data_IF_124567357020
#
_entry.id   IF_124567357020
#
_cell.length_a   1.000
_cell.length_b   1.000
_cell.length_c   1.000
_cell.angle_alpha   90.00
_cell.angle_beta   90.00
_cell.angle_gamma   90.00
#
_symmetry.space_group_name_H-M   'P 1'
#
loop_
_entity.id
_entity.type
_entity.pdbx_description
1 polymer ?
#
# COMPACT_ATOMS: atom_id res chain seq x y z
N UNK A 1 56.61 1.80 -2.01
CA UNK A 1 55.50 1.38 -1.63
C UNK A 1 54.28 2.19 -1.48
N UNK A 2 53.23 2.08 -2.22
CA UNK A 2 52.20 2.91 -2.39
C UNK A 2 50.70 2.47 -1.54
N UNK A 3 50.27 3.27 -0.54
CA UNK A 3 49.66 2.20 0.25
C UNK A 3 48.25 3.19 -0.19
N UNK A 4 47.33 1.99 -0.46
CA UNK A 4 46.16 2.27 -1.28
C UNK A 4 45.15 2.72 0.06
N UNK A 5 44.28 4.17 -0.15
CA UNK A 5 43.64 4.23 0.67
C UNK A 5 42.28 3.62 0.97
N UNK A 6 41.72 2.99 2.46
CA UNK A 6 41.24 2.09 2.50
C UNK A 6 39.90 3.42 2.73
N UNK A 7 38.65 3.09 1.48
CA UNK A 7 37.83 4.03 2.04
C UNK A 7 36.71 3.30 3.14
N UNK A 8 36.98 3.74 4.15
CA UNK A 8 35.96 3.39 5.34
C UNK A 8 34.40 3.73 4.80
N UNK A 9 33.36 3.10 4.52
CA UNK A 9 32.19 3.91 4.32
C UNK A 9 31.88 3.85 5.61
N UNK A 10 30.89 4.67 6.01
CA UNK A 10 30.29 4.58 7.52
C UNK A 10 29.20 3.47 7.65
N UNK A 11 29.42 3.01 9.02
CA UNK A 11 27.71 2.53 8.81
C UNK A 11 26.44 2.82 8.87
N UNK A 12 26.62 3.91 9.34
CA UNK A 12 25.37 5.02 9.19
C UNK A 12 24.94 5.26 7.88
N UNK A 13 25.53 5.27 6.67
CA UNK A 13 25.03 5.28 5.55
C UNK A 13 24.16 4.38 4.98
N UNK A 14 24.73 2.88 5.04
CA UNK A 14 24.34 1.68 4.80
C UNK A 14 22.48 1.36 5.05
N UNK A 15 22.29 1.78 6.26
CA UNK A 15 20.88 1.76 6.77
C UNK A 15 20.44 2.86 6.85
N UNK A 16 20.13 3.73 6.28
CA UNK A 16 19.77 4.97 5.55
C UNK A 16 19.27 4.88 3.97
N UNK A 17 20.35 4.31 3.59
CA UNK A 17 19.83 3.65 2.03
C UNK A 17 18.86 2.90 1.88
N UNK A 18 18.98 1.66 2.58
CA UNK A 18 17.95 0.34 2.91
C UNK A 18 16.84 0.80 3.44
N UNK A 19 16.30 1.66 4.19
CA UNK A 19 14.90 1.78 4.45
C UNK A 19 14.44 3.10 3.59
N UNK A 20 15.07 3.55 2.79
CA UNK A 20 15.10 4.47 1.28
C UNK A 20 14.21 3.46 0.44
N UNK A 21 15.17 2.77 0.08
CA UNK A 21 14.27 1.44 -0.90
C UNK A 21 12.99 0.48 -0.11
N UNK A 22 12.81 0.58 0.72
CA UNK A 22 11.86 -0.51 1.30
C UNK A 22 10.51 0.59 1.53
N UNK A 23 10.76 2.54 1.42
CA UNK A 23 9.81 3.24 1.31
C UNK A 23 9.36 3.45 -0.64
N UNK A 24 10.32 2.94 -0.96
CA UNK A 24 9.92 3.67 -2.54
C UNK A 24 9.29 1.83 -2.90
N UNK A 25 9.78 0.70 -2.85
CA UNK A 25 9.05 -0.38 -2.82
C UNK A 25 7.65 -0.21 -2.61
N UNK A 26 7.67 0.00 -1.22
CA UNK A 26 5.79 0.13 -0.87
C UNK A 26 4.99 0.63 -1.45
N UNK A 27 6.16 2.17 -1.31
CA UNK A 27 4.84 2.80 -2.62
C UNK A 27 4.65 2.40 -3.99
N UNK A 28 5.56 1.98 -4.63
CA UNK A 28 5.50 1.26 -5.79
C UNK A 28 3.96 0.05 -5.90
N UNK A 29 3.95 -0.71 -4.38
CA UNK A 29 2.99 -1.41 -4.46
C UNK A 29 1.68 -0.67 -3.95
N UNK A 30 2.11 0.20 -3.52
CA UNK A 30 0.50 0.45 -3.10
C UNK A 30 0.05 1.47 -4.50
N UNK A 31 0.68 2.45 -5.06
CA UNK A 31 0.30 2.62 -6.26
C UNK A 31 -0.32 1.56 -7.28
N UNK A 32 0.33 0.45 -7.69
CA UNK A 32 -0.09 -0.12 -8.36
C UNK A 32 -1.75 -1.08 -8.02
N UNK A 33 -1.58 -1.02 -6.11
CA UNK A 33 -3.04 -1.45 -5.69
C UNK A 33 -4.22 -0.38 -5.69
N UNK A 34 -3.94 0.82 -5.47
CA UNK A 34 -4.65 1.55 -5.95
C UNK A 34 -4.87 1.69 -7.68
N UNK A 35 -4.28 1.67 -8.39
CA UNK A 35 -4.48 1.77 -9.64
C UNK A 35 -5.42 0.37 -10.07
N UNK A 36 -5.10 -0.39 -9.56
CA UNK A 36 -6.02 -1.77 -9.69
C UNK A 36 -7.59 -1.56 -9.12
N UNK A 37 -7.39 -1.24 -8.36
CA UNK A 37 -8.78 -0.77 -7.47
C UNK A 37 -9.18 0.46 -8.00
N UNK A 38 -9.16 1.62 -8.40
CA UNK A 38 -9.71 2.56 -9.71
C UNK A 38 -9.96 1.39 -11.36
N UNK A 39 -9.19 1.07 -11.94
CA UNK A 39 -9.59 0.09 -12.80
C UNK A 39 -10.84 -1.07 -12.11
N UNK A 40 -10.77 -1.47 -11.24
CA UNK A 40 -11.79 -2.37 -10.99
C UNK A 40 -13.34 -1.56 -10.50
N UNK A 41 -13.20 0.06 -9.93
CA UNK A 41 -14.32 0.49 -10.19
C UNK A 41 -15.16 1.08 -11.35
N UNK A 42 -14.28 1.42 -12.07
CA UNK A 42 -14.41 1.61 -13.57
C UNK A 42 -14.86 0.32 -14.63
N UNK A 43 -14.45 -0.39 -14.17
CA UNK A 43 -15.25 -1.91 -14.89
C UNK A 43 -16.62 -2.11 -14.05
N UNK A 44 -16.60 -2.50 -12.49
CA UNK A 44 -17.99 -2.33 -11.87
C UNK A 44 -19.16 -1.46 -12.78
N UNK A 45 -18.53 -0.02 -12.72
CA UNK A 45 -19.81 0.79 -13.65
C UNK A 45 -20.22 0.31 -14.58
N UNK A 46 -19.33 0.36 -15.31
CA UNK A 46 -19.36 -0.41 -17.08
C UNK A 46 -19.98 -1.99 -17.36
N UNK A 47 -20.14 -2.66 -15.89
CA UNK A 47 -20.73 -4.09 -16.29
C UNK A 47 -21.89 -4.09 -15.27
N UNK A 48 -22.32 -2.37 -14.73
CA UNK A 48 -23.75 -2.56 -14.06
C UNK A 48 -23.62 -3.39 -12.64
N UNK A 49 -22.58 -3.49 -11.98
CA UNK A 49 -22.26 -4.93 -10.99
C UNK A 49 -21.83 -3.92 -9.70
N UNK A 50 -21.71 -2.59 -9.69
CA UNK A 50 -21.26 -1.82 -8.87
C UNK A 50 -21.82 -1.28 -7.70
N UNK A 51 -21.21 -0.93 -6.56
CA UNK A 51 -21.49 -0.84 -5.26
C UNK A 51 -22.55 0.64 -5.34
N UNK A 52 -23.88 0.73 -5.10
CA UNK A 52 -24.52 2.17 -4.99
C UNK A 52 -23.86 3.35 -4.47
N UNK A 53 -22.89 2.85 -3.31
CA UNK A 53 -22.70 3.77 -2.33
C UNK A 53 -20.87 4.03 -2.90
N UNK A 54 -20.43 3.39 -3.52
CA UNK A 54 -19.19 3.33 -3.82
C UNK A 54 -18.99 3.32 -5.53
N UNK A 55 -19.17 4.29 -6.48
CA UNK A 55 -19.18 4.22 -7.45
C UNK A 55 -18.23 5.36 -8.02
N UNK A 56 -18.05 5.34 -9.60
CA UNK A 56 -17.13 6.41 -10.27
C UNK A 56 -17.87 7.77 -10.29
N UNK A 57 -19.38 8.05 -9.62
CA UNK A 57 -20.09 9.08 -9.44
C UNK A 57 -19.69 9.39 -8.20
N UNK A 58 -19.64 8.84 -6.90
CA UNK A 58 -19.76 9.20 -5.95
C UNK A 58 -18.22 10.10 -5.65
N UNK A 59 -18.52 10.85 -5.05
CA UNK A 59 -17.50 11.45 -4.18
C UNK A 59 -16.53 11.03 -3.42
N UNK A 60 -17.33 10.16 -2.54
CA UNK A 60 -16.63 8.73 -2.04
C UNK A 60 -15.25 8.29 -2.35
N UNK A 61 -15.58 7.50 -3.23
CA UNK A 61 -14.92 6.74 -4.10
C UNK A 61 -13.76 7.92 -4.70
N UNK A 62 -13.42 8.68 -4.94
CA UNK A 62 -12.68 9.40 -5.53
C UNK A 62 -12.12 10.58 -4.42
N UNK A 63 -12.31 10.30 -3.13
CA UNK A 63 -11.72 10.90 -1.99
C UNK A 63 -11.20 9.73 -1.18
N UNK A 64 -10.97 8.72 -1.27
CA UNK A 64 -10.77 6.97 -1.35
C UNK A 64 -9.74 7.09 -1.56
N UNK A 65 -9.76 7.24 -2.87
CA UNK A 65 -8.30 7.08 -3.57
C UNK A 65 -7.42 8.20 -3.66
N UNK A 66 -7.79 9.38 -3.44
CA UNK A 66 -6.88 10.47 -3.60
C UNK A 66 -6.20 10.32 -1.77
N UNK A 67 -6.60 9.91 -1.19
CA UNK A 67 -6.00 9.64 0.09
C UNK A 67 -5.38 8.26 0.25
N UNK A 68 -5.91 7.36 -0.52
CA UNK A 68 -4.90 6.70 -0.68
C UNK A 68 -3.21 7.02 -1.47
N UNK A 69 -3.65 7.07 -2.69
CA UNK A 69 -2.37 7.67 -3.53
C UNK A 69 -1.10 8.31 -2.40
N UNK A 70 -2.09 9.43 -1.80
CA UNK A 70 -1.59 10.52 -0.74
C UNK A 70 -0.61 9.45 0.31
N UNK A 71 -1.04 8.26 0.70
CA UNK A 71 -0.41 7.47 1.91
C UNK A 71 0.72 6.60 0.54
N UNK A 72 0.21 6.37 -0.41
CA UNK A 72 1.50 5.83 -1.12
C UNK A 72 2.59 6.75 -1.19
N UNK A 73 2.23 8.08 -1.32
CA UNK A 73 3.11 9.29 -1.42
C UNK A 73 4.50 8.97 -0.19
N UNK A 74 3.61 9.47 1.43
CA UNK A 74 3.88 9.17 2.74
C UNK A 74 4.35 8.28 2.30
N UNK A 75 4.52 7.02 2.31
CA UNK A 75 5.08 5.30 2.10
C UNK A 75 7.21 5.99 1.98
N UNK A 76 7.16 7.06 1.02
CA UNK A 76 8.39 7.25 0.66
C UNK A 76 8.74 7.51 1.97
N UNK A 77 8.68 8.52 2.93
CA UNK A 77 9.02 9.32 4.50
C UNK A 77 9.52 8.58 4.87
N UNK A 78 10.69 9.27 5.36
CA UNK A 78 11.49 8.16 6.79
C UNK A 78 11.30 8.27 8.02
N UNK A 79 9.85 9.30 8.75
CA UNK A 79 9.82 9.40 9.88
C UNK A 79 9.11 8.32 9.82
N UNK A 80 8.96 8.31 11.40
CA UNK A 80 8.43 6.92 12.49
C UNK A 80 6.65 7.69 12.13
N UNK A 81 6.18 8.91 12.75
CA UNK A 81 5.03 9.14 12.62
C UNK A 81 4.34 8.80 11.00
N UNK A 82 5.23 9.25 9.64
CA UNK A 82 4.64 8.38 8.37
C UNK A 82 4.76 6.93 8.51
N UNK A 83 5.38 6.62 8.84
CA UNK A 83 5.64 4.83 8.83
C UNK A 83 4.09 4.56 9.87
N UNK A 84 3.83 4.76 10.60
CA UNK A 84 2.65 4.71 11.45
C UNK A 84 1.34 4.91 10.81
N UNK A 85 1.33 6.08 10.58
CA UNK A 85 0.25 6.17 9.63
C UNK A 85 0.12 5.65 8.47
N UNK A 86 1.16 4.85 7.86
CA UNK A 86 0.79 4.32 6.25
C UNK A 86 -0.02 3.00 7.07
N UNK A 87 0.54 2.56 7.91
CA UNK A 87 0.38 1.06 8.55
C UNK A 87 -0.99 1.24 9.26
N UNK A 88 -1.16 2.54 9.95
CA UNK A 88 -2.31 2.51 10.60
C UNK A 88 -3.70 2.95 9.58
N UNK A 89 -3.37 3.19 8.13
CA UNK A 89 -3.99 3.18 7.43
C UNK A 89 -4.39 1.80 6.17
N UNK A 90 -2.94 0.86 5.94
CA UNK A 90 -3.66 -0.04 6.00
C UNK A 90 -4.62 -1.12 6.53
N UNK A 91 -3.84 -0.81 7.78
CA UNK A 91 -4.80 -2.23 8.96
C UNK A 91 -6.32 -1.35 8.75
N UNK A 92 -6.81 -0.54 8.41
CA UNK A 92 -8.05 0.37 8.23
C UNK A 92 -8.58 -0.43 6.66
N UNK A 93 -7.82 -0.57 5.96
CA UNK A 93 -8.47 -0.90 4.31
C UNK A 93 -8.33 -2.26 4.34
N UNK A 94 -7.55 -3.02 4.89
CA UNK A 94 -7.27 -4.03 5.05
C UNK A 94 -8.74 -5.02 5.79
N UNK A 95 -8.67 -4.20 6.87
CA UNK A 95 -10.15 -4.79 7.90
C UNK A 95 -11.65 -4.31 7.22
N UNK A 96 -11.55 -3.37 6.53
CA UNK A 96 -12.42 -3.33 5.61
C UNK A 96 -12.66 -4.43 4.06
N UNK A 97 -11.63 -4.52 3.97
CA UNK A 97 -11.47 -5.46 2.94
C UNK A 97 -12.21 -7.15 3.06
N UNK A 98 -11.35 -7.52 4.55
CA UNK A 98 -12.04 -8.76 5.14
C UNK A 98 -13.09 -8.62 5.83
N UNK A 99 -13.52 -7.58 6.08
CA UNK A 99 -15.18 -7.95 7.12
C UNK A 99 -15.96 -7.13 6.48
N UNK A 100 -16.08 -5.89 6.00
CA UNK A 100 -17.01 -5.09 5.27
C UNK A 100 -17.28 -5.40 4.03
N UNK A 101 -16.79 -5.67 2.86
CA UNK A 101 -16.72 -6.52 1.24
C UNK A 101 -17.55 -7.66 1.68
N UNK A 102 -16.83 -8.70 2.11
CA UNK A 102 -17.98 -9.79 2.02
C UNK A 102 -19.32 -10.24 2.95
N UNK A 103 -19.68 -9.05 3.27
CA UNK A 103 -21.09 -8.62 3.75
C UNK A 103 -21.95 -7.90 2.65
N UNK A 104 -21.36 -7.46 1.88
CA UNK A 104 -22.33 -6.22 0.86
C UNK A 104 -22.00 -6.95 -0.16
N UNK A 105 -21.21 -7.89 -0.67
CA UNK A 105 -21.61 -8.57 -2.05
C UNK A 105 -21.79 -9.63 -2.08
N UNK A 106 -23.16 -10.16 -2.33
CA UNK A 106 -23.49 -11.73 -2.65
C UNK A 106 -22.73 -12.19 -3.97
N UNK A 107 -21.85 -13.91 -3.26
CA UNK A 107 -21.16 -14.20 -4.43
C UNK A 107 -21.89 -14.77 -5.32
N UNK A 108 -23.44 -14.53 -5.71
CA UNK A 108 -23.93 -14.90 -7.22
C UNK A 108 -23.27 -13.34 -8.40
N UNK A 109 -23.51 -12.12 -7.50
CA UNK A 109 -22.92 -10.86 -8.28
C UNK A 109 -21.44 -10.85 -8.34
N UNK A 110 -20.86 -11.65 -7.98
CA UNK A 110 -18.98 -11.37 -8.59
C UNK A 110 -18.34 -12.43 -9.81
N UNK A 111 -18.06 -11.32 -11.05
CA UNK A 111 -17.64 -12.24 -12.07
C UNK A 111 -16.29 -12.94 -11.12
N UNK A 112 -15.65 -13.66 -12.05
CA UNK A 112 -14.45 -14.37 -12.10
C UNK A 112 -12.69 -13.66 -12.42
N UNK A 113 -13.27 -12.66 -13.40
CA UNK A 113 -12.51 -11.44 -13.40
C UNK A 113 -12.57 -10.38 -11.68
N UNK A 114 -13.53 -10.11 -11.13
CA UNK A 114 -13.92 -9.34 -10.16
C UNK A 114 -13.16 -9.60 -8.89
N UNK A 115 -13.27 -11.59 -8.60
CA UNK A 115 -12.28 -11.96 -7.85
C UNK A 115 -11.54 -12.02 -7.73
N UNK A 116 -10.69 -12.15 -9.22
CA UNK A 116 -9.47 -12.38 -9.31
C UNK A 116 -8.90 -11.07 -8.88
N UNK A 117 -9.29 -10.11 -9.27
CA UNK A 117 -8.72 -8.22 -9.26
C UNK A 117 -8.84 -8.17 -7.48
N UNK A 118 -9.94 -8.49 -6.78
CA UNK A 118 -9.87 -8.21 -5.40
C UNK A 118 -8.88 -9.02 -4.64
N UNK A 119 -8.52 -10.64 -5.02
CA UNK A 119 -7.35 -11.20 -4.32
C UNK A 119 -5.81 -10.85 -4.82
N UNK A 120 -5.72 -10.03 -6.08
CA UNK A 120 -4.89 -9.50 -6.29
C UNK A 120 -4.29 -7.86 -5.57
N UNK A 121 -5.59 -7.58 -5.10
CA UNK A 121 -5.54 -6.14 -4.78
C UNK A 121 -5.15 -6.27 -2.80
N UNK A 122 -6.25 -6.94 -2.75
CA UNK A 122 -5.56 -7.53 -0.64
C UNK A 122 -4.31 -8.32 -0.88
N UNK A 123 -3.71 -9.23 -1.95
CA UNK A 123 -2.80 -9.77 -2.10
C UNK A 123 -1.37 -8.45 -1.82
N UNK A 124 -1.63 -7.32 -2.63
CA UNK A 124 -0.43 -6.37 -2.73
C UNK A 124 -1.01 -5.53 -1.56
N UNK A 125 -2.10 -4.94 -0.67
CA UNK A 125 -1.91 -4.69 0.80
C UNK A 125 -1.29 -4.83 1.90
N UNK A 126 -1.59 -6.72 2.04
CA UNK A 126 -0.73 -7.69 2.50
C UNK A 126 0.98 -7.19 2.71
N UNK A 127 1.24 -7.49 1.13
CA UNK A 127 2.66 -7.29 0.63
C UNK A 127 2.92 -5.84 1.31
N UNK A 128 2.47 -4.65 0.94
CA UNK A 128 2.81 -3.04 1.47
C UNK A 128 2.71 -3.27 2.73
N UNK A 129 1.83 -3.91 3.78
CA UNK A 129 2.25 -4.02 5.21
C UNK A 129 2.65 -4.73 5.72
N UNK A 130 3.74 -5.75 4.97
CA UNK A 130 5.07 -6.68 5.31
C UNK A 130 5.86 -6.05 5.22
N UNK A 131 6.19 -4.85 4.03
CA UNK A 131 7.29 -3.82 3.87
C UNK A 131 7.18 -3.14 4.78
N UNK A 132 6.20 -2.66 5.33
CA UNK A 132 5.91 -1.50 5.94
C UNK A 132 6.19 -2.00 7.67
N UNK A 133 6.09 -3.22 8.12
CA UNK A 133 6.11 -3.54 9.48
C UNK A 133 8.03 -4.18 9.69
N UNK A 134 8.13 -4.63 8.95
CA UNK A 134 9.73 -5.05 8.06
C UNK A 134 10.41 -3.82 8.53
N UNK A 135 10.12 -2.39 7.43
CA UNK A 135 10.70 -1.15 7.86
C UNK A 135 11.32 -0.76 9.60
N UNK A 136 9.41 -0.92 9.77
CA UNK A 136 9.74 -0.21 11.28
C UNK A 136 10.49 -0.88 12.09
N UNK A 137 10.74 -2.15 12.19
CA UNK A 137 11.26 -3.41 12.96
C UNK A 137 12.84 -2.63 13.12
N UNK A 138 13.31 -2.46 11.99
CA UNK A 138 14.32 -2.04 11.75
C UNK A 138 14.93 -1.13 11.97
N UNK A 139 14.19 -0.13 11.71
CA UNK A 139 14.27 1.37 12.68
C UNK A 139 14.49 1.26 13.84
N UNK A 140 14.21 0.84 14.67
CA UNK A 140 13.89 0.49 16.18
C UNK A 140 14.73 -0.27 16.64
N UNK A 141 15.49 -1.12 15.94
CA UNK A 141 17.15 -2.42 16.23
C UNK A 141 17.81 -1.22 16.37
N UNK A 142 18.06 -0.48 16.02
CA UNK A 142 19.37 0.92 15.32
C UNK A 142 19.07 1.91 16.18
N UNK A 143 19.48 1.79 17.80
CA UNK A 143 20.00 2.56 19.00
C UNK A 143 20.32 3.43 18.32
N UNK A 144 20.37 5.16 18.29
CA UNK A 144 21.17 6.19 17.92
C UNK A 144 22.25 6.69 18.89
#
# INVERSE_FOLDING_TARGET
>A
MTATPMTSTAPGTRVTARTSTYGRHMSGVLVAAFTLSVVHTIYAWMAGIEDPTFTVDTPLAWGFYAVGFGIAVLARRTERWAQRTVLGYLAIVLGIAFFYYPTVFGQEQQTVFGWFENDVYVGLLVTATYLGVQRLRRTTLTPA
#
